data_IF_598756320997
#
_entry.id   IF_598756320997
#
_cell.length_a   1.000
_cell.length_b   1.000
_cell.length_c   1.000
_cell.angle_alpha   90.00
_cell.angle_beta   90.00
_cell.angle_gamma   90.00
#
_symmetry.space_group_name_H-M   'P 1'
#
loop_
_entity.id
_entity.type
_entity.pdbx_description
1 polymer ?
#
# COMPACT_ATOMS: atom_id res chain seq x y z
N UNK A 1 21.53 -15.37 5.36
CA UNK A 1 21.53 -16.26 6.52
C UNK A 1 20.19 -15.19 7.38
N UNK A 2 19.07 -15.83 7.63
CA UNK A 2 18.08 -15.02 8.88
C UNK A 2 18.68 -14.40 10.21
N UNK A 3 18.72 -13.17 10.61
CA UNK A 3 19.56 -12.76 11.28
C UNK A 3 18.82 -13.05 12.82
N UNK A 4 17.37 -12.76 12.55
CA UNK A 4 15.88 -12.51 13.79
C UNK A 4 15.99 -13.53 14.43
N UNK A 5 15.53 -13.65 15.87
CA UNK A 5 15.49 -14.68 16.50
C UNK A 5 14.32 -15.45 16.34
N UNK A 6 13.98 -16.79 16.45
CA UNK A 6 12.99 -18.12 15.86
C UNK A 6 11.73 -17.22 16.24
N UNK A 7 11.48 -16.78 17.53
CA UNK A 7 10.26 -16.50 17.77
C UNK A 7 9.57 -14.88 16.94
N UNK A 8 10.66 -13.78 16.41
CA UNK A 8 10.44 -12.69 15.92
C UNK A 8 10.30 -13.04 14.43
N UNK A 9 11.28 -14.21 14.18
CA UNK A 9 10.77 -14.93 12.85
C UNK A 9 9.63 -15.54 12.26
N UNK A 10 8.90 -16.42 13.48
CA UNK A 10 7.75 -16.10 13.29
C UNK A 10 6.78 -15.53 13.33
N UNK A 11 7.26 -14.26 13.83
CA UNK A 11 6.32 -13.08 13.14
C UNK A 11 6.13 -12.17 12.04
N UNK A 12 7.47 -11.86 12.33
CA UNK A 12 7.74 -11.12 10.96
C UNK A 12 7.47 -11.85 9.58
N UNK A 13 8.18 -12.85 9.35
CA UNK A 13 7.92 -13.76 7.59
C UNK A 13 6.47 -13.74 7.31
N UNK A 14 5.43 -14.91 8.33
CA UNK A 14 4.59 -14.42 7.73
C UNK A 14 3.53 -13.32 7.67
N UNK A 15 3.65 -12.09 8.46
CA UNK A 15 3.49 -11.14 7.92
C UNK A 15 3.71 -10.60 6.79
N UNK A 16 4.68 -10.79 6.34
CA UNK A 16 5.42 -10.26 4.88
C UNK A 16 4.74 -10.98 3.72
N UNK A 17 4.44 -12.51 3.99
CA UNK A 17 3.32 -13.20 3.20
C UNK A 17 1.52 -12.78 3.20
N UNK A 18 1.14 -11.93 4.24
CA UNK A 18 0.55 -11.70 4.10
C UNK A 18 0.10 -10.42 3.64
N UNK A 19 1.24 -9.33 3.71
CA UNK A 19 0.80 -8.23 2.87
C UNK A 19 1.34 -8.60 1.47
N UNK A 20 1.64 -9.51 1.11
CA UNK A 20 1.62 -10.28 -0.26
C UNK A 20 0.86 -10.13 -1.06
N UNK A 21 0.04 -11.31 -0.16
CA UNK A 21 -1.18 -12.09 -0.72
C UNK A 21 -2.76 -11.24 -0.05
N UNK A 22 -2.33 -9.83 0.92
CA UNK A 22 -3.78 -9.58 0.99
C UNK A 22 -4.36 -8.07 -0.42
N UNK A 23 -3.51 -8.02 -1.53
CA UNK A 23 -4.20 -7.41 -2.61
C UNK A 23 -5.13 -8.36 -3.08
N UNK A 24 -5.12 -9.83 -3.34
CA UNK A 24 -5.55 -10.71 -3.54
C UNK A 24 -7.02 -11.07 -2.88
N UNK A 25 -7.30 -10.15 -2.11
CA UNK A 25 -8.38 -10.22 -1.30
C UNK A 25 -9.49 -9.29 -2.52
N UNK A 26 -9.48 -8.34 -2.83
CA UNK A 26 -9.71 -8.14 -3.96
C UNK A 26 -10.52 -8.17 -4.73
N UNK A 27 -9.83 -9.53 -5.65
CA UNK A 27 -10.00 -10.24 -6.61
C UNK A 27 -11.66 -10.77 -6.43
N UNK A 28 -12.05 -11.59 -5.32
CA UNK A 28 -13.44 -11.80 -5.23
C UNK A 28 -14.10 -11.03 -5.16
N UNK A 29 -14.16 -10.52 -4.33
CA UNK A 29 -14.85 -8.66 -4.09
C UNK A 29 -15.41 -7.94 -5.05
N UNK A 30 -14.34 -7.84 -6.55
CA UNK A 30 -14.02 -7.12 -7.31
C UNK A 30 -15.57 -7.67 -8.23
N UNK A 31 -15.03 -9.29 -8.69
CA UNK A 31 -16.16 -10.11 -9.31
C UNK A 31 -17.00 -10.36 -8.48
N UNK A 32 -17.39 -10.71 -7.37
CA UNK A 32 -18.77 -10.43 -6.46
C UNK A 32 -19.97 -9.06 -6.81
N UNK A 33 -19.02 -8.24 -6.88
CA UNK A 33 -19.84 -7.12 -7.31
C UNK A 33 -19.56 -6.14 -8.49
N UNK A 34 -19.19 -6.36 -9.04
CA UNK A 34 -19.07 -6.34 -10.90
C UNK A 34 -20.23 -5.51 -11.72
N UNK A 35 -20.90 -5.95 -11.43
CA UNK A 35 -22.09 -4.64 -11.83
C UNK A 35 -21.83 -3.47 -11.58
N UNK A 36 -22.10 -3.50 -10.11
CA UNK A 36 -21.99 -2.24 -8.80
C UNK A 36 -21.21 -1.38 -9.63
N UNK A 37 -19.86 -2.37 -9.70
CA UNK A 37 -18.64 -1.31 -10.11
C UNK A 37 -19.03 -1.08 -11.30
N UNK A 38 -19.11 -1.61 -12.60
CA UNK A 38 -19.40 -1.17 -13.80
C UNK A 38 -19.89 0.03 -13.81
N UNK A 39 -20.91 0.12 -13.38
CA UNK A 39 -22.12 1.39 -12.82
C UNK A 39 -21.56 2.49 -11.52
N UNK A 40 -20.34 2.41 -11.26
CA UNK A 40 -20.08 3.19 -10.28
C UNK A 40 -18.72 3.84 -10.00
N UNK A 41 -17.63 3.36 -10.85
CA UNK A 41 -16.61 2.77 -11.60
C UNK A 41 -15.85 3.30 -12.74
N UNK A 42 -14.78 4.13 -12.97
CA UNK A 42 -14.52 4.42 -14.62
C UNK A 42 -14.10 3.17 -14.89
N UNK A 43 -13.34 2.40 -14.61
CA UNK A 43 -12.79 1.28 -15.09
C UNK A 43 -12.31 -0.13 -14.19
N UNK A 44 -13.03 -1.06 -14.28
CA UNK A 44 -12.92 -1.97 -12.94
C UNK A 44 -11.30 -3.33 -13.90
N UNK A 45 -11.22 -3.24 -14.85
CA UNK A 45 -9.92 -3.69 -14.84
C UNK A 45 -8.50 -2.81 -14.56
N UNK A 46 -8.76 -1.62 -14.61
CA UNK A 46 -7.45 -1.01 -13.35
C UNK A 46 -7.45 -1.80 -12.02
N UNK A 47 -8.38 -2.43 -11.25
CA UNK A 47 -8.22 -2.71 -10.29
C UNK A 47 -7.53 -3.94 -10.61
N UNK A 48 -7.80 -4.55 -11.15
CA UNK A 48 -7.01 -6.31 -11.19
C UNK A 48 -5.52 -6.21 -11.72
N UNK A 49 -5.02 -4.70 -12.54
CA UNK A 49 -3.99 -3.83 -12.30
C UNK A 49 -3.22 -3.53 -11.48
N UNK A 50 -4.22 -3.01 -10.82
CA UNK A 50 -3.48 -2.42 -9.16
C UNK A 50 -2.80 -3.60 -8.30
N UNK A 51 -3.74 -4.52 -8.48
CA UNK A 51 -3.87 -5.96 -7.11
C UNK A 51 -2.34 -6.42 -7.95
N UNK A 52 -2.10 -6.62 -9.23
CA UNK A 52 -0.76 -7.27 -9.59
C UNK A 52 0.52 -6.25 -9.54
N UNK A 53 0.02 -4.94 -9.47
CA UNK A 53 1.48 -4.25 -9.48
C UNK A 53 1.53 -4.05 -7.52
N UNK A 54 0.63 -4.02 -6.75
CA UNK A 54 0.67 -4.08 -5.34
C UNK A 54 1.44 -5.65 -4.85
N UNK A 55 0.83 -6.54 -5.54
CA UNK A 55 2.04 -7.88 -5.23
C UNK A 55 3.19 -7.60 -5.86
N UNK A 56 3.60 -7.13 -6.87
CA UNK A 56 5.11 -6.99 -7.37
C UNK A 56 5.63 -6.49 -6.37
N UNK A 57 5.28 -4.92 -5.59
CA UNK A 57 5.70 -4.06 -4.99
C UNK A 57 6.29 -5.19 -3.71
N UNK A 58 5.43 -5.56 -2.95
CA UNK A 58 5.51 -6.68 -2.01
C UNK A 58 6.26 -7.87 -2.22
N UNK A 59 6.43 -7.94 -3.32
CA UNK A 59 7.95 -9.01 -3.45
C UNK A 59 8.95 -8.28 -3.35
N UNK A 60 9.09 -6.89 -4.19
CA UNK A 60 10.11 -6.24 -4.06
C UNK A 60 10.98 -5.97 -2.23
N UNK A 61 10.08 -5.46 -1.44
CA UNK A 61 9.81 -5.76 0.00
C UNK A 61 10.67 -6.76 1.08
N UNK A 62 10.13 -7.83 0.10
CA UNK A 62 10.18 -9.06 0.66
C UNK A 62 11.94 -9.47 -0.02
N UNK A 63 12.08 -8.84 -1.53
CA UNK A 63 13.65 -9.07 -1.93
C UNK A 63 14.34 -8.22 -0.77
N UNK A 64 14.13 -7.40 -0.59
CA UNK A 64 15.22 -6.11 0.21
C UNK A 64 15.57 -6.88 1.29
N UNK A 65 13.93 -6.77 2.56
CA UNK A 65 14.19 -7.69 3.53
C UNK A 65 15.24 -9.02 3.56
N UNK A 66 15.08 -9.20 2.43
CA UNK A 66 16.04 -10.75 2.28
C UNK A 66 17.54 -10.26 2.39
N UNK A 67 17.81 -9.40 1.66
CA UNK A 67 19.13 -8.89 1.75
C UNK A 67 19.33 -8.04 3.00
N UNK A 68 18.45 -7.26 3.46
CA UNK A 68 19.08 -6.91 4.74
C UNK A 68 18.89 -8.13 6.04
N UNK A 69 18.52 -9.08 5.69
CA UNK A 69 18.79 -10.30 6.63
C UNK A 69 17.55 -10.77 7.75
N UNK A 70 16.35 -9.57 7.10
CA UNK A 70 15.12 -9.52 7.66
C UNK A 70 15.16 -9.44 9.17
N UNK A 71 16.30 -8.75 9.62
CA UNK A 71 16.59 -7.28 10.68
C UNK A 71 17.04 -6.27 10.84
N UNK A 72 15.96 -5.45 10.37
CA UNK A 72 15.77 -3.79 10.33
C UNK A 72 16.28 -2.86 11.14
N UNK A 73 17.30 -2.13 11.05
CA UNK A 73 18.04 -1.49 11.43
C UNK A 73 18.23 0.34 10.91
N UNK A 74 18.55 1.50 11.76
CA UNK A 74 18.53 3.00 10.98
C UNK A 74 20.01 2.64 9.41
N UNK A 75 20.96 1.28 9.97
CA UNK A 75 21.54 1.41 9.02
C UNK A 75 21.55 0.57 7.47
N UNK A 76 20.41 -0.59 7.96
CA UNK A 76 19.96 -0.90 6.89
C UNK A 76 19.41 -0.47 5.73
N UNK A 77 19.40 -0.69 4.15
CA UNK A 77 18.93 -0.44 3.56
C UNK A 77 17.10 -0.19 3.66
N UNK A 78 16.53 -1.27 4.11
CA UNK A 78 14.63 -1.21 4.35
C UNK A 78 14.69 -0.19 5.56
N UNK A 79 15.70 -0.05 6.17
CA UNK A 79 15.45 1.04 7.73
C UNK A 79 15.40 2.86 7.30
N UNK A 80 16.66 2.73 6.30
CA UNK A 80 17.25 3.91 5.98
C UNK A 80 16.36 4.36 5.19
N UNK A 81 15.67 3.51 4.56
CA UNK A 81 14.72 3.91 3.39
C UNK A 81 14.99 4.02 1.70
N UNK A 82 16.31 3.36 1.61
CA UNK A 82 17.49 4.00 0.21
C UNK A 82 18.20 2.75 -0.36
N UNK A 83 17.14 2.01 -1.50
CA UNK A 83 17.87 0.86 -2.33
C UNK A 83 17.19 0.90 -4.02
N UNK A 84 17.94 0.27 -4.63
CA UNK A 84 17.09 0.01 -5.83
C UNK A 84 15.89 -0.43 -5.69
N UNK A 85 16.06 -1.51 -4.57
CA UNK A 85 14.65 -2.67 -4.53
C UNK A 85 13.92 -2.02 -3.77
N UNK A 86 14.39 -0.67 -2.37
CA UNK A 86 13.29 -0.36 -1.80
C UNK A 86 12.67 0.79 -2.77
N UNK A 87 13.20 1.30 -3.57
CA UNK A 87 13.09 2.51 -4.91
C UNK A 87 11.66 1.52 -5.77
N UNK A 88 12.21 0.58 -5.75
CA UNK A 88 11.02 -0.25 -7.14
C UNK A 88 10.15 -0.96 -6.12
N UNK A 89 9.81 -0.79 -4.74
CA UNK A 89 8.94 -1.24 -3.70
C UNK A 89 7.77 0.04 -3.71
N UNK A 90 8.87 1.32 -3.28
CA UNK A 90 7.92 2.56 -2.89
C UNK A 90 7.13 2.89 -4.90
N UNK A 91 7.84 2.11 -5.62
CA UNK A 91 7.44 2.65 -7.19
C UNK A 91 6.40 2.22 -7.40
N UNK A 92 5.99 0.59 -7.10
CA UNK A 92 5.54 -0.42 -7.32
C UNK A 92 3.97 0.30 -6.38
N UNK A 93 3.98 0.86 -5.18
CA UNK A 93 2.93 0.84 -3.84
C UNK A 93 2.38 2.32 -4.98
N UNK A 94 3.34 3.28 -5.45
CA UNK A 94 2.51 5.03 -6.03
C UNK A 94 1.42 4.23 -7.17
N UNK A 95 2.42 3.09 -7.92
CA UNK A 95 1.72 2.89 -9.61
C UNK A 95 0.21 1.79 -9.17
N UNK A 96 0.15 0.94 -7.82
CA UNK A 96 -0.86 0.62 -7.76
C UNK A 96 -1.98 1.14 -7.06
N UNK A 97 -1.12 2.14 -5.99
CA UNK A 97 -2.58 3.21 -5.66
C UNK A 97 -2.97 4.62 -6.71
N UNK A 98 -2.31 4.76 -7.65
CA UNK A 98 -2.68 5.40 -8.70
C UNK A 98 -3.99 5.19 -9.89
N UNK A 99 -3.19 3.45 -9.98
CA UNK A 99 -4.24 2.29 -10.93
C UNK A 99 -5.84 2.47 -10.03
N UNK A 100 -5.73 2.02 -8.62
CA UNK A 100 -7.14 2.60 -7.82
C UNK A 100 -7.87 3.62 -8.18
N UNK A 101 -6.67 4.77 -8.08
CA UNK A 101 -7.48 6.15 -8.00
C UNK A 101 -8.04 6.33 -9.88
N UNK A 102 -7.23 5.93 -10.68
CA UNK A 102 -7.60 6.13 -11.55
C UNK A 102 -8.53 4.93 -12.07
N UNK A 103 -8.99 3.77 -11.72
CA UNK A 103 -9.73 3.07 -11.36
C UNK A 103 -11.11 3.62 -11.51
N UNK A 104 -11.08 4.16 -9.99
CA UNK A 104 -12.19 4.91 -9.59
C UNK A 104 -12.78 5.97 -10.17
N UNK A 105 -12.45 6.52 -11.05
CA UNK A 105 -12.14 8.23 -11.15
C UNK A 105 -11.66 8.90 -12.51
N UNK A 106 -11.35 7.80 -12.97
CA UNK A 106 -9.91 7.91 -14.37
C UNK A 106 -10.50 8.83 -15.43
N UNK A 107 -12.43 9.06 -15.55
CA UNK A 107 -12.57 10.54 -16.59
C UNK A 107 -12.65 11.73 -15.85
N UNK A 108 -11.93 11.93 -15.00
CA UNK A 108 -11.59 13.36 -14.48
C UNK A 108 -9.97 13.51 -15.12
N UNK A 109 -9.76 14.71 -15.96
CA UNK A 109 -9.06 14.86 -16.50
C UNK A 109 -7.26 15.22 -15.38
N UNK A 110 -7.85 15.56 -14.22
CA UNK A 110 -7.04 16.47 -13.50
C UNK A 110 -6.85 14.92 -12.65
N UNK A 111 -7.35 14.21 -12.67
CA UNK A 111 -7.10 12.67 -11.69
C UNK A 111 -6.07 12.29 -12.59
N UNK A 112 -6.13 12.39 -13.82
CA UNK A 112 -4.81 11.59 -15.07
C UNK A 112 -3.57 12.60 -14.53
N UNK A 113 -4.24 13.86 -15.04
CA UNK A 113 -2.86 14.83 -14.34
C UNK A 113 -2.17 14.81 -13.19
N UNK A 114 -2.88 14.54 -12.36
CA UNK A 114 -2.10 14.01 -10.68
C UNK A 114 -1.37 12.94 -10.48
N UNK A 115 -1.89 11.72 -11.31
CA UNK A 115 -1.55 10.44 -11.24
C UNK A 115 -0.13 10.10 -11.70
N UNK A 116 0.03 11.49 -13.18
CA UNK A 116 0.75 10.95 -13.81
C UNK A 116 2.13 11.90 -13.28
N UNK A 117 2.10 12.95 -12.78
CA UNK A 117 3.37 13.76 -12.61
C UNK A 117 3.47 13.10 -11.04
N UNK A 118 2.51 12.53 -10.59
CA UNK A 118 3.28 11.99 -9.00
C UNK A 118 4.19 10.09 -9.07
N UNK A 119 3.57 10.08 -10.60
CA UNK A 119 4.71 8.61 -10.93
C UNK A 119 5.71 9.25 -11.60
N UNK A 120 6.03 10.42 -12.10
CA UNK A 120 7.06 10.95 -13.25
C UNK A 120 7.94 11.70 -11.53
N UNK A 121 7.78 11.99 -10.86
CA UNK A 121 8.20 13.32 -9.59
C UNK A 121 8.94 12.31 -8.60
N UNK A 122 8.11 11.01 -8.38
CA UNK A 122 8.69 10.20 -7.42
C UNK A 122 9.99 9.54 -8.19
N UNK A 123 10.21 9.05 -8.55
CA UNK A 123 11.84 8.55 -8.95
C UNK A 123 12.67 10.05 -8.16
N UNK A 124 12.18 11.28 -8.74
CA UNK A 124 13.57 12.05 -8.64
C UNK A 124 13.34 12.21 -6.79
N UNK A 125 11.72 12.32 -6.29
CA UNK A 125 12.32 12.86 -4.57
C UNK A 125 12.71 11.64 -4.19
N UNK A 126 12.68 10.52 -4.58
CA UNK A 126 13.65 8.87 -3.99
C UNK A 126 15.07 9.64 -4.24
N UNK A 127 15.45 9.38 -5.58
CA UNK A 127 16.94 9.71 -5.87
C UNK A 127 17.44 10.86 -5.06
N UNK A 128 16.93 11.95 -4.61
CA UNK A 128 17.16 13.19 -3.93
C UNK A 128 17.11 12.82 -2.69
N UNK A 129 16.41 11.87 -1.93
CA UNK A 129 15.99 11.85 -0.85
C UNK A 129 15.11 12.89 0.45
N UNK A 130 14.20 13.02 -0.75
CA UNK A 130 13.35 14.37 0.16
C UNK A 130 11.85 14.08 -0.40
N UNK A 131 11.25 13.81 0.55
CA UNK A 131 9.50 13.77 0.30
C UNK A 131 9.53 12.51 -0.27
N UNK A 132 10.12 11.74 -0.02
CA UNK A 132 9.71 10.07 -0.28
C UNK A 132 8.28 9.49 -0.28
N UNK A 133 7.75 9.71 0.57
CA UNK A 133 6.17 9.19 0.86
C UNK A 133 5.09 10.16 0.65
N UNK A 134 5.39 11.72 0.33
CA UNK A 134 4.62 12.59 0.14
C UNK A 134 3.37 12.51 -1.60
N UNK A 135 4.20 11.83 -2.27
CA UNK A 135 3.37 11.21 -3.53
C UNK A 135 2.21 10.27 -3.33
N UNK A 136 3.26 9.10 -2.52
CA UNK A 136 2.12 8.10 -1.99
C UNK A 136 0.93 8.69 -0.85
N UNK A 137 1.38 9.47 -0.65
CA UNK A 137 0.14 9.98 0.35
C UNK A 137 -0.46 10.77 0.12
N UNK A 138 -0.72 11.31 -0.96
CA UNK A 138 -1.48 12.48 -1.61
C UNK A 138 -2.29 11.68 -2.19
N UNK A 139 -2.13 10.44 -2.65
CA UNK A 139 -2.35 9.35 -3.88
C UNK A 139 -3.94 8.65 -2.98
N UNK A 140 -3.08 7.97 -1.48
CA UNK A 140 -3.55 6.84 -0.90
C UNK A 140 -4.53 8.05 -0.35
N UNK A 141 -4.29 9.24 -0.28
CA UNK A 141 -5.66 10.18 0.92
C UNK A 141 -6.74 10.43 -0.37
N UNK A 142 -6.27 10.53 -1.38
CA UNK A 142 -7.50 10.97 -2.44
C UNK A 142 -8.47 9.95 -2.86
N UNK A 143 -7.79 8.62 -3.06
CA UNK A 143 -7.94 6.95 -2.78
C UNK A 143 -9.52 6.73 -1.93
N UNK A 144 -8.94 7.54 -0.91
CA UNK A 144 -9.86 7.22 0.51
C UNK A 144 -11.16 7.91 0.45
N UNK A 145 -11.02 9.48 0.13
CA UNK A 145 -11.85 10.09 -0.19
C UNK A 145 -12.62 9.95 -1.15
N UNK A 146 -12.19 9.58 -2.50
CA UNK A 146 -13.11 8.94 -3.44
C UNK A 146 -13.90 8.00 -3.30
N UNK A 147 -12.98 6.88 -2.58
CA UNK A 147 -13.79 5.37 -2.29
C UNK A 147 -15.03 5.69 -1.50
N UNK A 148 -14.88 6.58 -0.75
CA UNK A 148 -15.86 7.06 0.35
C UNK A 148 -17.12 7.37 -0.73
N UNK A 149 -16.87 8.60 -1.21
CA UNK A 149 -18.30 9.33 -1.83
C UNK A 149 -18.82 8.39 -3.16
N UNK A 150 -18.07 7.41 -3.31
CA UNK A 150 -18.41 6.59 -4.14
C UNK A 150 -19.29 4.95 -3.48
N UNK A 151 -18.80 4.56 -2.18
CA UNK A 151 -19.34 3.49 -1.75
C UNK A 151 -20.04 3.94 -1.00
N UNK A 152 -19.99 5.00 -0.06
CA UNK A 152 -20.87 5.99 1.32
C UNK A 152 -20.17 4.89 2.01
N UNK A 153 -19.11 4.38 2.83
CA UNK A 153 -18.78 3.66 3.78
C UNK A 153 -17.86 4.22 4.52
N UNK A 154 -17.86 4.77 5.79
CA UNK A 154 -17.03 5.24 6.48
C UNK A 154 -15.87 4.29 6.85
N UNK A 155 -15.81 3.14 6.84
CA UNK A 155 -14.90 2.48 7.20
C UNK A 155 -13.27 2.44 5.98
N UNK A 156 -13.49 2.90 4.97
CA UNK A 156 -12.59 3.55 4.30
C UNK A 156 -11.34 4.78 4.82
N UNK A 157 -12.02 5.23 5.64
CA UNK A 157 -10.85 6.24 7.02
C UNK A 157 -10.04 5.40 7.47
N UNK A 158 -10.12 3.95 7.92
CA UNK A 158 -9.38 3.37 8.15
C UNK A 158 -8.33 3.00 7.90
N UNK A 159 -7.96 3.09 6.52
CA UNK A 159 -6.27 2.75 5.55
C UNK A 159 -5.79 4.20 6.25
N UNK A 160 -6.09 5.84 6.48
CA UNK A 160 -5.11 7.02 7.31
C UNK A 160 -4.74 6.28 8.56
N UNK A 161 -6.12 5.96 9.45
CA UNK A 161 -5.31 4.78 10.74
C UNK A 161 -4.52 4.07 10.63
N UNK A 162 -4.65 3.40 9.74
CA UNK A 162 -3.12 2.14 8.95
C UNK A 162 -1.81 3.03 9.17
N UNK A 163 -2.07 3.82 7.97
CA UNK A 163 -0.52 4.17 7.74
C UNK A 163 -0.20 5.69 8.92
N UNK A 164 -1.00 6.12 9.90
CA UNK A 164 -0.51 6.58 11.00
C UNK A 164 0.12 5.54 11.92
N UNK A 165 -0.83 4.09 12.73
CA UNK A 165 0.49 3.36 12.97
C UNK A 165 1.82 2.88 12.36
N UNK A 166 1.50 2.53 11.16
CA UNK A 166 2.78 2.33 10.18
C UNK A 166 4.16 3.06 10.52
N UNK A 167 4.00 4.39 10.43
CA UNK A 167 4.59 5.51 11.02
C UNK A 167 4.99 5.35 12.13
N UNK A 168 4.13 5.55 13.03
CA UNK A 168 4.23 4.79 14.56
C UNK A 168 5.35 3.84 14.95
N UNK A 169 4.85 2.48 14.38
CA UNK A 169 5.77 1.83 14.47
C UNK A 169 7.19 1.34 14.07
N UNK A 170 7.08 1.84 12.92
CA UNK A 170 8.67 2.28 12.15
C UNK A 170 9.35 3.06 12.77
N UNK A 171 9.00 3.95 13.08
CA UNK A 171 10.00 4.97 14.34
C UNK A 171 10.07 4.35 15.75
N UNK A 172 8.95 3.36 16.31
CA UNK A 172 9.28 2.78 17.42
C UNK A 172 10.35 1.45 16.92
N UNK A 173 10.24 0.88 15.56
CA UNK A 173 11.34 -0.22 15.51
C UNK A 173 12.89 0.64 15.12
N UNK A 174 13.12 1.76 14.55
CA UNK A 174 13.86 2.51 14.29
C UNK A 174 14.46 2.78 15.72
N UNK A 175 13.83 3.44 16.66
CA UNK A 175 14.60 3.64 17.96
C UNK A 175 15.09 2.55 18.84
N UNK A 176 14.65 1.44 18.81
CA UNK A 176 14.28 0.26 19.87
C UNK A 176 15.55 -0.96 19.16
N UNK A 177 15.86 -1.05 17.77
CA UNK A 177 15.94 -2.20 16.64
C UNK A 177 15.37 -3.21 17.32
N UNK A 178 13.68 -2.97 17.71
CA UNK A 178 13.14 -4.04 18.29
C UNK A 178 12.16 -4.58 17.24
N UNK A 179 12.12 -5.78 16.84
CA UNK A 179 12.20 -6.53 14.93
C UNK A 179 10.73 -7.06 15.31
N UNK A 180 9.80 -7.16 16.54
CA UNK A 180 8.52 -6.76 16.85
C UNK A 180 7.57 -6.05 15.94
N UNK A 181 8.41 -5.00 16.15
CA UNK A 181 7.63 -3.52 15.27
C UNK A 181 8.06 -3.40 13.70
N UNK A 182 9.04 -4.28 13.69
CA UNK A 182 8.86 -4.21 12.18
C UNK A 182 7.84 -5.51 11.34
N UNK A 183 7.21 -6.76 11.88
CA UNK A 183 6.52 -6.79 11.83
C UNK A 183 4.59 -6.15 12.07
N UNK A 184 4.61 -5.14 13.02
CA UNK A 184 4.09 -4.11 13.19
C UNK A 184 3.48 -2.95 12.26
N UNK A 185 4.77 -2.41 11.69
CA UNK A 185 4.86 -1.69 10.65
C UNK A 185 4.42 -2.37 9.20
N UNK A 186 4.39 -3.65 8.69
CA UNK A 186 3.75 -4.55 7.53
C UNK A 186 2.66 -4.90 7.74
N UNK A 187 2.42 -5.24 9.00
CA UNK A 187 1.07 -5.46 8.95
C UNK A 187 0.07 -4.19 8.59
N UNK A 188 0.35 -2.89 9.57
CA UNK A 188 -0.21 -1.91 9.28
C UNK A 188 -0.59 -1.71 7.82
N UNK A 189 0.85 -1.03 7.30
CA UNK A 189 1.16 -0.88 6.01
C UNK A 189 0.17 -1.56 4.83
N UNK A 190 -0.09 -2.78 4.96
CA UNK A 190 -0.75 -4.03 4.01
C UNK A 190 -2.16 -3.93 4.48
N UNK A 191 -3.05 -4.06 5.66
CA UNK A 191 -3.71 -3.96 6.03
C UNK A 191 -5.31 -2.89 5.68
N UNK A 192 -4.77 -1.56 4.93
CA UNK A 192 -5.73 -0.58 4.39
C UNK A 192 -6.78 -1.25 3.24
N UNK A 193 -5.91 -2.56 2.57
CA UNK A 193 -6.65 -3.24 1.38
C UNK A 193 -8.16 -3.50 2.07
N UNK A 194 -8.21 -3.99 3.17
CA UNK A 194 -9.55 -4.44 4.28
C UNK A 194 -10.62 -3.77 4.06
N UNK A 195 -9.78 -2.25 4.35
CA UNK A 195 -11.32 -1.33 4.72
C UNK A 195 -11.77 -1.16 2.71
N UNK A 196 -10.86 -1.43 1.85
CA UNK A 196 -11.49 -1.36 0.82
C UNK A 196 -12.36 -2.27 0.12
N UNK A 197 -11.88 -3.29 0.65
CA UNK A 197 -13.14 -5.14 0.56
C UNK A 197 -13.91 -4.82 1.50
N UNK A 198 -14.52 -4.09 2.68
CA UNK A 198 -15.54 -4.00 2.98
C UNK A 198 -16.24 -3.17 2.81
N UNK A 199 -16.14 -1.79 2.44
CA UNK A 199 -16.55 -0.85 1.46
C UNK A 199 -17.50 -1.19 0.30
N UNK A 200 -16.35 -1.87 -0.43
CA UNK A 200 -17.22 -2.38 -1.73
C UNK A 200 -18.39 -3.72 -1.92
N UNK A 201 -18.07 -4.22 -0.40
CA UNK A 201 -19.22 -5.46 0.07
C UNK A 201 -20.13 -4.67 0.27
N UNK A 202 -20.10 -3.29 1.34
CA UNK A 202 -21.32 -2.95 2.14
C UNK A 202 -20.95 -1.57 1.75
N UNK A 203 -21.52 -1.18 0.28
CA UNK A 203 -22.25 0.05 0.12
C UNK A 203 -23.20 0.16 1.13
N UNK A 204 -23.05 2.11 1.18
CA UNK A 204 -24.50 2.93 2.03
C UNK A 204 -25.32 2.96 0.80
N UNK A 205 -24.52 4.49 0.43
CA UNK A 205 -25.35 5.30 -0.49
C UNK A 205 -25.37 4.77 -2.18
N UNK A 206 -26.36 3.41 -1.77
CA UNK A 206 -27.02 2.84 -2.95
C UNK A 206 -28.94 2.74 -2.99
N UNK A 207 -29.36 3.40 -1.89
CA UNK A 207 -30.91 3.68 -2.09
C UNK A 207 -31.22 5.44 -1.34
#
# INVERSE_FOLDING_TARGET
MIKIPVKTAIWVLPVHLYALLVPLALIPVINKNRSLLEESIFNVELLFLAIGILIIGSLFEIIQNHIDHWYVTAETASGNGFSTIDGLFTFSILIGQALILLSLVGQNVWVKIIAIFFMIVTPILYIKRRYVFLPTSIIGTLNTVVAYFIFGNWVIFMQLVMVAFTVFFFEKLLKTNNQFYHGLTTFCASSGIWFLVIAINNPINLY
#
